data_IF_789477870802
#
_entry.id   IF_789477870802
#
_cell.length_a   1.000
_cell.length_b   1.000
_cell.length_c   1.000
_cell.angle_alpha   90.00
_cell.angle_beta   90.00
_cell.angle_gamma   90.00
#
_symmetry.space_group_name_H-M   'P 1'
#
loop_
_entity.id
_entity.type
_entity.pdbx_description
1 polymer ?
#
# COMPACT_ATOMS: atom_id res chain seq x y z
N UNK A 1 39.04 -1.64 -12.17
CA UNK A 1 37.57 -1.59 -12.34
C UNK A 1 36.90 -2.34 -13.51
N UNK A 2 35.69 -3.28 -13.13
CA UNK A 2 35.32 -3.87 -14.43
C UNK A 2 33.78 -3.62 -14.30
N UNK A 3 33.35 -3.45 -15.31
CA UNK A 3 31.50 -2.97 -15.23
C UNK A 3 31.15 -3.89 -16.54
N UNK A 4 30.41 -4.75 -16.01
CA UNK A 4 29.39 -5.59 -16.79
C UNK A 4 28.03 -5.89 -16.46
N UNK A 5 27.06 -5.64 -17.27
CA UNK A 5 25.74 -6.45 -17.15
C UNK A 5 25.26 -7.23 -17.14
N UNK A 6 24.59 -8.14 -16.58
CA UNK A 6 23.83 -9.23 -16.43
C UNK A 6 21.95 -9.47 -16.54
N UNK A 7 21.99 -10.35 -17.23
CA UNK A 7 20.52 -10.73 -17.43
C UNK A 7 20.16 -11.26 -16.66
N UNK A 8 19.40 -10.92 -15.45
CA UNK A 8 18.82 -11.69 -14.49
C UNK A 8 17.25 -12.35 -14.79
N UNK A 9 16.41 -12.44 -16.62
CA UNK A 9 15.57 -12.58 -16.56
C UNK A 9 15.67 -13.63 -17.22
N UNK A 10 14.89 -15.20 -16.66
CA UNK A 10 14.95 -16.57 -17.31
C UNK A 10 16.08 -17.10 -16.66
N UNK A 11 16.87 -17.00 -15.48
CA UNK A 11 17.76 -17.37 -14.61
C UNK A 11 16.98 -17.60 -13.08
N UNK A 12 17.41 -18.80 -12.98
CA UNK A 12 17.01 -19.53 -11.71
C UNK A 12 17.51 -18.91 -10.19
N UNK A 13 17.40 -18.83 -9.50
CA UNK A 13 17.59 -18.33 -7.82
C UNK A 13 19.02 -18.74 -7.46
N UNK A 14 19.55 -20.50 -7.81
CA UNK A 14 20.70 -20.72 -7.47
C UNK A 14 22.04 -20.22 -8.68
N UNK A 15 21.51 -20.15 -9.56
CA UNK A 15 22.48 -19.59 -11.15
C UNK A 15 23.07 -18.12 -10.75
N UNK A 16 21.84 -17.31 -9.98
CA UNK A 16 22.25 -15.99 -9.76
C UNK A 16 22.96 -16.16 -8.29
N UNK A 17 22.92 -16.69 -7.88
CA UNK A 17 23.86 -16.76 -6.37
C UNK A 17 24.75 -17.44 -6.69
N UNK A 18 25.28 -18.21 -7.76
CA UNK A 18 26.70 -18.53 -8.16
C UNK A 18 27.47 -17.62 -9.13
N UNK A 19 26.89 -17.02 -10.04
CA UNK A 19 26.82 -15.81 -10.62
C UNK A 19 27.92 -14.43 -9.48
N UNK A 20 27.18 -14.47 -8.80
CA UNK A 20 26.98 -13.15 -8.13
C UNK A 20 28.56 -14.04 -7.14
N UNK A 21 28.44 -14.84 -6.37
CA UNK A 21 29.24 -15.34 -5.33
C UNK A 21 30.81 -15.80 -6.36
N UNK A 22 30.83 -16.26 -7.85
CA UNK A 22 31.68 -15.75 -8.53
C UNK A 22 32.16 -14.73 -9.17
N UNK A 23 31.48 -13.79 -9.08
CA UNK A 23 31.98 -12.24 -9.34
C UNK A 23 32.67 -11.67 -7.91
N UNK A 24 31.90 -11.92 -6.67
CA UNK A 24 32.77 -11.46 -5.53
C UNK A 24 34.08 -12.13 -5.42
N UNK A 25 34.09 -13.31 -5.52
CA UNK A 25 35.63 -14.52 -5.77
C UNK A 25 36.62 -13.31 -6.54
N UNK A 26 36.40 -12.73 -7.65
CA UNK A 26 37.22 -11.96 -8.32
C UNK A 26 36.87 -10.26 -7.99
N UNK A 27 36.28 -10.16 -7.22
CA UNK A 27 36.97 -8.33 -7.08
C UNK A 27 36.42 -8.32 -5.53
N UNK A 28 37.29 -7.99 -4.60
CA UNK A 28 36.91 -7.78 -3.23
C UNK A 28 36.28 -6.37 -2.84
N UNK A 29 35.44 -5.67 -3.84
CA UNK A 29 34.52 -4.52 -3.67
C UNK A 29 33.81 -5.09 -4.47
N UNK A 30 32.41 -4.66 -4.79
CA UNK A 30 31.57 -4.77 -5.86
C UNK A 30 30.39 -4.35 -5.76
N UNK A 31 29.70 -2.78 -6.41
CA UNK A 31 28.35 -2.73 -6.05
C UNK A 31 27.41 -3.02 -7.41
N UNK A 32 26.62 -3.52 -7.17
CA UNK A 32 25.32 -3.30 -8.58
C UNK A 32 24.21 -2.69 -8.23
N UNK A 33 23.88 -2.44 -9.57
CA UNK A 33 22.36 -1.36 -9.98
C UNK A 33 21.21 -2.48 -10.56
N UNK A 34 20.42 -1.78 -10.76
CA UNK A 34 18.93 -2.50 -11.10
C UNK A 34 18.91 -1.42 -12.48
N UNK A 35 19.46 -1.81 -14.14
CA UNK A 35 19.59 -1.33 -15.01
C UNK A 35 18.02 -1.84 -15.73
N UNK A 36 17.13 -0.78 -15.92
CA UNK A 36 15.77 -1.36 -17.09
C UNK A 36 14.65 -2.57 -16.74
N UNK A 37 13.48 -2.41 -17.21
CA UNK A 37 12.70 -2.61 -16.69
C UNK A 37 12.53 -4.27 -16.90
N UNK A 38 13.43 -4.84 -17.95
CA UNK A 38 13.45 -6.22 -17.98
C UNK A 38 14.76 -6.93 -17.25
N UNK A 39 14.96 -6.75 -16.14
CA UNK A 39 15.49 -7.32 -15.26
C UNK A 39 17.31 -7.85 -15.36
N UNK A 40 17.89 -6.60 -15.65
CA UNK A 40 19.61 -6.70 -15.71
C UNK A 40 20.12 -5.60 -14.62
N UNK A 41 21.04 -6.67 -13.94
CA UNK A 41 21.67 -5.63 -13.47
C UNK A 41 22.96 -5.49 -13.79
N UNK A 42 23.69 -4.12 -13.38
CA UNK A 42 24.67 -3.92 -13.98
C UNK A 42 25.79 -4.00 -12.55
N UNK A 43 27.14 -4.85 -12.82
CA UNK A 43 27.80 -5.14 -11.84
C UNK A 43 29.15 -4.30 -12.01
N UNK A 44 29.76 -3.70 -10.88
CA UNK A 44 30.89 -3.14 -10.52
C UNK A 44 31.68 -3.89 -9.73
N UNK A 45 32.72 -4.04 -10.18
CA UNK A 45 34.43 -4.76 -9.55
C UNK A 45 35.34 -3.95 -9.52
N UNK A 46 35.85 -4.35 -8.19
CA UNK A 46 36.99 -3.31 -7.84
C UNK A 46 38.00 -3.58 -6.79
N UNK A 47 39.17 -3.85 -6.76
CA UNK A 47 40.37 -3.87 -6.12
C UNK A 47 40.20 -2.77 -5.14
N UNK A 48 39.65 -1.51 -4.83
CA UNK A 48 39.45 -0.63 -3.85
C UNK A 48 38.04 -0.35 -3.94
N UNK A 49 37.71 -0.03 -2.48
CA UNK A 49 35.98 0.56 -2.14
C UNK A 49 35.12 1.37 -3.57
N UNK A 50 34.03 1.59 -3.91
CA UNK A 50 33.60 2.18 -4.32
C UNK A 50 32.92 3.63 -3.35
N UNK A 51 33.69 4.74 -3.42
CA UNK A 51 33.10 5.73 -2.48
C UNK A 51 32.84 6.92 -3.62
N UNK A 52 31.69 7.46 -3.44
CA UNK A 52 31.06 8.26 -4.43
C UNK A 52 30.87 9.71 -3.25
N UNK A 53 31.83 10.55 -3.70
CA UNK A 53 32.34 11.93 -3.64
C UNK A 53 30.76 13.12 -3.74
N UNK A 54 30.34 13.30 -2.74
CA UNK A 54 28.71 14.06 -3.05
C UNK A 54 28.85 15.06 -3.68
N UNK A 55 30.38 15.82 -3.27
CA UNK A 55 30.50 16.76 -3.70
C UNK A 55 30.93 17.05 -5.47
N UNK A 56 30.89 15.87 -6.21
CA UNK A 56 31.06 15.72 -7.48
C UNK A 56 30.58 15.19 -8.05
N UNK A 57 29.01 14.29 -7.43
CA UNK A 57 28.04 13.52 -8.55
C UNK A 57 27.45 14.41 -8.68
N UNK A 58 27.01 16.00 -8.73
CA UNK A 58 26.29 16.44 -9.36
C UNK A 58 27.16 17.13 -10.33
N UNK A 59 28.36 17.35 -10.47
CA UNK A 59 29.17 17.95 -11.69
C UNK A 59 28.94 17.00 -12.44
N UNK A 60 29.22 15.65 -12.28
CA UNK A 60 29.75 14.39 -12.95
C UNK A 60 28.27 13.90 -13.90
N UNK A 61 26.62 14.59 -13.21
CA UNK A 61 25.63 14.77 -13.66
C UNK A 61 25.69 16.02 -14.49
N UNK A 62 26.09 16.68 -15.79
CA UNK A 62 26.81 17.33 -16.45
C UNK A 62 26.53 17.00 -17.95
N UNK A 63 27.14 16.07 -18.04
CA UNK A 63 26.74 15.49 -19.48
C UNK A 63 25.78 14.97 -19.93
N UNK A 64 25.05 15.46 -21.15
CA UNK A 64 23.34 15.53 -21.73
C UNK A 64 23.52 14.30 -22.36
N UNK A 65 24.63 13.25 -22.94
CA UNK A 65 24.32 11.99 -23.25
C UNK A 65 24.07 11.20 -22.37
N UNK A 66 25.07 11.15 -21.32
CA UNK A 66 24.64 9.98 -20.26
C UNK A 66 23.61 10.74 -19.53
N UNK A 67 23.28 11.38 -19.28
CA UNK A 67 21.74 11.52 -19.04
C UNK A 67 20.40 11.14 -19.49
N UNK A 68 20.43 11.24 -21.11
CA UNK A 68 19.63 10.59 -22.13
C UNK A 68 19.78 9.17 -21.49
N UNK A 69 20.70 8.48 -21.58
CA UNK A 69 20.69 7.01 -21.38
C UNK A 69 20.12 6.59 -20.25
N UNK A 70 20.84 7.20 -18.93
CA UNK A 70 19.96 6.91 -18.00
C UNK A 70 19.06 7.48 -17.85
N UNK A 71 17.72 8.01 -18.22
CA UNK A 71 16.73 8.62 -18.76
C UNK A 71 16.00 7.44 -18.70
N UNK A 72 16.12 6.92 -19.72
CA UNK A 72 16.20 5.67 -20.48
C UNK A 72 15.68 4.38 -19.35
N UNK A 73 16.71 4.30 -18.15
CA UNK A 73 16.81 3.75 -17.25
C UNK A 73 16.14 4.13 -16.02
N UNK A 74 14.82 5.26 -16.16
CA UNK A 74 14.14 5.65 -15.17
C UNK A 74 15.22 6.60 -13.65
N UNK A 75 16.54 6.94 -14.20
CA UNK A 75 17.46 7.45 -13.40
C UNK A 75 17.53 8.87 -13.79
N UNK A 76 16.99 9.54 -13.37
CA UNK A 76 16.63 11.42 -13.37
C UNK A 76 17.37 12.21 -12.98
N UNK A 77 18.21 11.75 -11.70
CA UNK A 77 19.28 12.60 -10.85
C UNK A 77 20.13 11.57 -10.17
N UNK A 78 20.88 11.97 -9.54
CA UNK A 78 21.83 11.50 -9.09
C UNK A 78 21.59 10.88 -7.55
N UNK A 79 20.24 11.45 -7.37
CA UNK A 79 19.41 10.78 -5.88
C UNK A 79 19.02 9.17 -6.59
N UNK A 80 18.54 9.41 -7.80
CA UNK A 80 17.30 8.30 -8.36
C UNK A 80 18.84 7.33 -8.54
N UNK A 81 19.77 7.73 -9.27
CA UNK A 81 20.53 6.96 -9.37
C UNK A 81 21.65 5.71 -8.44
N UNK A 82 22.00 6.94 -7.09
CA UNK A 82 22.24 6.08 -5.75
C UNK A 82 20.79 5.36 -5.25
N UNK A 83 19.76 5.83 -5.38
CA UNK A 83 18.23 5.24 -4.52
C UNK A 83 18.31 3.74 -5.80
N UNK A 84 18.59 3.50 -6.49
CA UNK A 84 19.03 2.25 -7.55
C UNK A 84 20.08 1.08 -6.76
N UNK A 85 20.76 1.26 -6.35
CA UNK A 85 21.92 0.82 -5.65
C UNK A 85 21.10 -0.56 -5.15
N UNK A 86 21.90 -2.13 -5.58
CA UNK A 86 20.73 -3.06 -5.19
C UNK A 86 21.53 -3.82 -4.08
N UNK A 87 22.96 -3.93 -4.44
CA UNK A 87 23.88 -5.02 -4.25
C UNK A 87 25.14 -4.21 -3.65
N UNK A 88 25.69 -4.66 -2.57
CA UNK A 88 26.87 -4.10 -2.28
C UNK A 88 27.56 -5.49 -1.60
N UNK A 89 29.12 -5.48 -1.11
CA UNK A 89 29.74 -6.75 -0.73
C UNK A 89 29.21 -7.39 0.21
N UNK A 90 28.69 -6.72 1.00
CA UNK A 90 27.80 -7.62 2.01
C UNK A 90 26.49 -8.38 1.97
N UNK A 91 25.78 -7.32 1.19
CA UNK A 91 24.49 -7.81 0.34
C UNK A 91 25.02 -9.27 -0.36
N UNK A 92 25.72 -9.17 -0.89
CA UNK A 92 26.30 -10.18 -1.77
C UNK A 92 27.23 -11.22 -1.11
N UNK A 93 27.96 -11.02 -0.38
CA UNK A 93 28.16 -12.22 1.25
C UNK A 93 27.49 -12.53 1.84
N UNK A 94 26.30 -12.09 2.20
CA UNK A 94 24.89 -12.33 3.23
C UNK A 94 23.72 -13.17 1.79
N UNK A 95 23.75 -12.43 1.02
CA UNK A 95 22.93 -13.70 -0.26
C UNK A 95 23.32 -15.02 -0.87
N UNK A 96 24.78 -14.15 -1.29
CA UNK A 96 25.44 -15.34 -2.27
C UNK A 96 26.94 -16.46 -1.79
N UNK A 97 27.00 -16.24 -0.49
CA UNK A 97 28.19 -16.62 0.24
C UNK A 97 28.64 -18.30 0.41
N UNK A 98 27.21 -18.35 0.81
CA UNK A 98 27.11 -19.85 0.65
C UNK A 98 27.25 -20.77 -0.76
N UNK A 99 26.79 -20.28 -1.71
CA UNK A 99 26.84 -20.54 -3.06
C UNK A 99 28.11 -21.27 -3.80
N UNK A 100 28.11 -22.24 -4.52
CA UNK A 100 29.26 -22.42 -5.41
C UNK A 100 29.43 -21.57 -6.38
N UNK A 101 30.81 -20.94 -6.32
CA UNK A 101 31.14 -19.86 -7.46
C UNK A 101 31.13 -20.48 -8.58
N UNK A 102 30.34 -19.68 -9.90
CA UNK A 102 30.55 -19.71 -11.24
C UNK A 102 31.79 -19.47 -11.81
N UNK A 103 32.58 -20.08 -12.49
CA UNK A 103 33.71 -20.35 -13.28
C UNK A 103 33.82 -20.71 -14.46
N UNK A 104 34.86 -20.38 -14.96
CA UNK A 104 35.42 -21.16 -16.65
C UNK A 104 35.27 -22.59 -16.52
N UNK A 105 35.68 -23.39 -15.83
CA UNK A 105 35.85 -24.71 -15.41
C UNK A 105 34.96 -25.54 -15.13
N UNK A 106 33.38 -24.38 -14.63
CA UNK A 106 32.04 -25.26 -13.96
C UNK A 106 31.44 -25.21 -15.10
N UNK A 107 31.00 -23.56 -16.02
CA UNK A 107 29.82 -23.21 -15.96
C UNK A 107 28.71 -23.42 -15.63
N UNK A 108 28.15 -23.41 -14.51
CA UNK A 108 27.30 -23.37 -13.46
C UNK A 108 26.19 -22.46 -13.79
N UNK A 109 26.35 -21.37 -14.45
CA UNK A 109 25.12 -20.27 -15.16
C UNK A 109 25.08 -20.82 -16.72
N UNK A 110 26.15 -21.35 -17.25
CA UNK A 110 25.93 -21.28 -18.83
C UNK A 110 25.56 -22.85 -18.89
N UNK A 111 25.40 -23.73 -18.69
CA UNK A 111 24.96 -24.77 -18.63
C UNK A 111 23.50 -25.40 -17.93
N UNK A 112 23.56 -24.67 -16.89
CA UNK A 112 22.01 -24.74 -15.79
C UNK A 112 20.55 -24.79 -16.67
N UNK A 113 21.12 -24.30 -17.60
CA UNK A 113 19.62 -23.60 -18.37
C UNK A 113 18.42 -24.82 -19.33
N UNK A 114 18.29 -25.86 -18.86
CA UNK A 114 17.31 -26.84 -19.22
C UNK A 114 15.84 -25.74 -18.93
N UNK A 115 15.59 -24.96 -18.66
CA UNK A 115 13.98 -24.25 -17.83
C UNK A 115 13.96 -22.68 -18.87
N UNK A 116 15.24 -21.90 -20.09
CA UNK A 116 15.62 -20.88 -20.57
C UNK A 116 14.47 -20.54 -21.30
N UNK A 117 13.38 -21.30 -21.98
CA UNK A 117 12.89 -21.25 -23.01
C UNK A 117 11.39 -21.02 -23.20
N UNK A 118 10.50 -21.16 -21.85
CA UNK A 118 9.06 -20.93 -22.16
C UNK A 118 8.70 -19.65 -21.36
N UNK A 119 9.60 -18.72 -20.46
CA UNK A 119 8.68 -17.71 -19.70
C UNK A 119 9.17 -16.34 -20.30
N UNK A 120 8.26 -15.85 -21.38
CA UNK A 120 8.57 -14.71 -21.83
C UNK A 120 7.55 -13.28 -20.87
N UNK A 121 7.39 -13.92 -19.55
CA UNK A 121 6.85 -12.99 -18.26
C UNK A 121 7.93 -12.15 -17.74
N UNK A 122 7.68 -11.29 -18.04
CA UNK A 122 8.83 -10.21 -17.32
C UNK A 122 9.06 -10.49 -16.15
N UNK A 123 10.58 -10.73 -16.32
CA UNK A 123 11.38 -11.14 -15.27
C UNK A 123 11.23 -10.36 -13.69
N UNK A 124 11.31 -11.00 -12.76
CA UNK A 124 10.38 -10.35 -11.36
C UNK A 124 12.19 -10.33 -10.71
N UNK A 125 12.92 -9.83 -10.38
CA UNK A 125 14.34 -9.84 -9.21
C UNK A 125 13.58 -10.70 -7.79
N UNK A 126 14.42 -11.36 -7.42
CA UNK A 126 13.92 -12.10 -6.29
C UNK A 126 13.52 -11.13 -5.16
N UNK A 127 12.31 -11.44 -4.79
CA UNK A 127 11.78 -10.01 -3.59
C UNK A 127 12.62 -10.51 -2.59
N UNK A 128 13.25 -11.31 -2.54
CA UNK A 128 15.08 -11.52 -0.85
C UNK A 128 16.14 -10.11 -1.68
N UNK A 129 16.38 -10.46 -3.02
CA UNK A 129 17.35 -9.08 -3.27
C UNK A 129 16.92 -7.78 -2.59
N UNK A 130 15.53 -7.76 -3.50
CA UNK A 130 14.96 -6.50 -3.16
C UNK A 130 15.34 -5.81 -2.01
N UNK A 131 14.65 -6.57 -0.79
CA UNK A 131 14.51 -6.57 0.33
C UNK A 131 15.87 -6.77 1.47
N UNK A 132 17.30 -6.66 0.66
CA UNK A 132 18.46 -7.02 0.96
C UNK A 132 19.14 -5.92 0.96
N UNK A 133 18.97 -4.93 -0.29
CA UNK A 133 19.38 -3.55 -0.84
C UNK A 133 19.77 -3.06 0.03
N UNK A 134 21.29 -2.76 -0.15
CA UNK A 134 21.88 -1.50 0.81
C UNK A 134 21.80 -0.72 1.10
N UNK A 135 22.05 -0.03 2.48
CA UNK A 135 21.79 1.24 3.10
C UNK A 135 22.80 2.36 1.34
N UNK A 136 22.05 2.99 1.12
CA UNK A 136 22.59 3.86 0.34
C UNK A 136 23.51 5.22 0.20
N UNK A 137 23.92 5.16 1.96
CA UNK A 137 25.02 5.59 2.86
C UNK A 137 26.16 5.24 2.58
N UNK A 138 26.08 4.05 2.60
CA UNK A 138 27.61 3.11 2.49
C UNK A 138 28.37 3.54 1.69
N UNK A 139 28.44 4.06 0.54
CA UNK A 139 29.06 4.39 -0.85
C UNK A 139 28.97 5.69 -0.97
N UNK A 140 28.57 6.47 0.10
CA UNK A 140 28.61 7.83 -0.41
C UNK A 140 29.79 8.39 0.72
N UNK A 141 29.90 9.44 0.18
CA UNK A 141 31.34 10.57 0.56
C UNK A 141 31.35 11.44 0.90
N UNK A 142 30.67 12.45 2.15
CA UNK A 142 30.47 13.49 2.78
C UNK A 142 31.69 14.46 3.49
N UNK A 143 32.75 13.84 2.60
CA UNK A 143 34.18 15.11 3.04
C UNK A 143 34.02 16.52 2.27
N UNK A 144 34.18 17.51 3.47
CA UNK A 144 34.04 18.51 3.26
C UNK A 144 32.80 19.12 2.99
N UNK A 145 31.34 18.49 3.11
CA UNK A 145 29.81 19.07 3.34
C UNK A 145 29.83 18.81 4.91
N UNK A 146 29.17 20.21 5.08
CA UNK A 146 28.60 20.42 6.39
C UNK A 146 27.63 20.06 6.70
N UNK A 147 27.10 19.55 8.07
CA UNK A 147 25.74 18.94 8.64
C UNK A 147 24.51 18.89 7.58
N UNK A 148 24.60 20.08 7.72
CA UNK A 148 22.84 20.45 6.87
C UNK A 148 23.24 20.37 5.52
N UNK A 149 24.40 20.24 4.58
CA UNK A 149 24.19 20.22 3.74
C UNK A 149 24.17 18.70 3.02
N UNK A 150 24.86 17.36 4.03
CA UNK A 150 24.65 16.28 4.28
C UNK A 150 22.84 15.95 4.30
N UNK A 151 22.49 16.57 5.35
CA UNK A 151 21.56 15.94 5.73
C UNK A 151 20.53 16.42 4.70
N UNK A 152 20.88 17.13 3.55
CA UNK A 152 19.98 17.48 2.55
C UNK A 152 20.17 16.98 1.31
N UNK A 153 21.61 16.17 0.83
CA UNK A 153 21.72 15.03 0.17
C UNK A 153 20.38 13.67 0.99
N UNK A 154 20.71 13.23 2.16
CA UNK A 154 20.23 12.35 2.08
C UNK A 154 18.81 12.15 2.57
N UNK A 155 17.95 13.46 2.25
CA UNK A 155 16.61 14.20 2.53
C UNK A 155 16.28 12.98 0.80
N UNK A 156 17.15 14.00 -0.29
CA UNK A 156 16.34 13.56 -1.08
C UNK A 156 16.83 12.08 -2.37
N UNK A 157 17.98 11.60 -1.42
CA UNK A 157 17.73 10.18 -1.68
C UNK A 157 16.88 9.60 -1.15
N UNK A 158 16.53 9.30 0.65
CA UNK A 158 14.87 9.02 0.89
C UNK A 158 13.62 9.27 0.35
N UNK A 159 13.60 10.37 -0.35
CA UNK A 159 12.73 10.80 -1.59
C UNK A 159 12.21 9.57 -2.66
N UNK A 160 13.97 9.69 -3.13
CA UNK A 160 14.11 8.96 -4.17
C UNK A 160 13.97 7.66 -4.02
N UNK A 161 14.36 7.06 -3.01
CA UNK A 161 14.32 5.34 -2.27
C UNK A 161 12.37 5.62 -2.27
N UNK A 162 11.93 5.94 -1.48
CA UNK A 162 10.67 6.19 -1.50
C UNK A 162 9.45 6.14 -2.50
N UNK A 163 10.00 7.09 -3.66
CA UNK A 163 9.43 7.35 -4.86
C UNK A 163 9.48 5.78 -5.29
N UNK A 164 10.52 5.01 -5.69
CA UNK A 164 11.25 3.78 -6.29
C UNK A 164 10.44 2.43 -5.42
N UNK A 165 9.68 2.92 -4.41
CA UNK A 165 9.42 1.53 -3.82
C UNK A 165 9.93 0.95 -2.54
N UNK A 166 11.22 1.79 -2.59
CA UNK A 166 12.22 0.74 -1.65
C UNK A 166 12.01 1.32 -0.36
N UNK A 167 11.04 1.35 0.38
CA UNK A 167 10.80 1.72 1.61
C UNK A 167 11.73 1.85 2.95
N UNK A 168 12.36 0.78 3.09
CA UNK A 168 13.27 0.37 4.21
C UNK A 168 14.95 1.02 3.58
N UNK A 169 14.81 1.33 2.65
CA UNK A 169 16.15 2.04 2.32
C UNK A 169 15.47 3.83 2.57
N UNK A 170 14.51 3.72 1.75
CA UNK A 170 14.00 5.68 2.28
C UNK A 170 13.97 5.84 3.59
N UNK A 171 13.82 4.78 4.60
CA UNK A 171 13.78 5.19 6.08
C UNK A 171 15.16 4.94 6.93
N UNK A 172 15.83 4.14 6.54
CA UNK A 172 17.35 4.65 7.00
C UNK A 172 17.21 5.67 6.76
N UNK A 173 17.66 6.36 5.71
CA UNK A 173 17.94 7.40 4.54
C UNK A 173 17.68 8.87 5.42
N UNK A 174 16.20 8.43 5.58
CA UNK A 174 15.37 9.70 6.34
C UNK A 174 15.95 9.85 7.81
N UNK A 175 16.07 8.81 8.39
CA UNK A 175 16.88 8.81 10.21
C UNK A 175 18.06 9.22 10.11
N UNK A 176 19.09 9.30 8.82
CA UNK A 176 19.67 9.82 9.40
C UNK A 176 20.18 11.40 8.46
N UNK A 177 19.45 11.28 7.59
CA UNK A 177 19.12 12.99 7.41
C UNK A 177 18.22 13.96 8.20
N UNK A 178 17.38 13.40 9.12
CA UNK A 178 16.55 14.34 10.07
C UNK A 178 16.89 14.75 11.40
N UNK A 179 17.78 14.09 12.16
CA UNK A 179 18.79 14.75 13.02
C UNK A 179 19.60 16.18 12.41
N UNK A 180 20.59 16.18 10.81
CA UNK A 180 21.27 17.00 10.35
C UNK A 180 20.25 18.19 10.07
N UNK A 181 18.80 17.78 9.04
CA UNK A 181 18.33 18.54 8.48
C UNK A 181 16.99 18.76 8.68
N UNK A 182 16.54 19.53 9.71
CA UNK A 182 15.05 19.72 10.37
C UNK A 182 14.23 20.77 9.20
N UNK A 183 13.26 20.23 8.64
CA UNK A 183 12.43 20.97 8.28
C UNK A 183 10.68 20.91 7.90
N UNK A 184 10.20 21.33 7.32
CA UNK A 184 8.27 20.85 7.09
C UNK A 184 8.41 19.73 6.38
N UNK A 185 9.45 20.09 5.02
CA UNK A 185 9.07 18.38 3.94
C UNK A 185 9.66 17.53 4.48
N UNK A 186 10.80 17.74 5.37
CA UNK A 186 11.90 16.56 5.64
C UNK A 186 10.54 15.77 7.00
N UNK A 187 9.87 16.88 7.80
CA UNK A 187 9.38 15.85 8.75
C UNK A 187 7.87 15.41 8.17
N UNK A 188 7.29 15.80 6.67
CA UNK A 188 6.31 15.29 6.14
C UNK A 188 6.79 13.95 5.17
N UNK A 189 7.94 13.81 4.67
CA UNK A 189 8.31 12.98 3.98
C UNK A 189 8.75 11.59 5.37
N UNK A 190 9.24 12.04 6.70
CA UNK A 190 9.45 11.19 7.44
C UNK A 190 8.33 10.61 7.75
N UNK A 191 7.28 11.31 8.30
CA UNK A 191 6.17 10.87 9.02
C UNK A 191 5.17 9.60 7.99
N UNK A 192 5.60 10.19 6.40
CA UNK A 192 4.55 9.13 5.59
C UNK A 192 5.56 8.20 5.78
N UNK A 193 6.90 8.13 5.61
CA UNK A 193 7.88 6.56 5.57
C UNK A 193 7.52 5.97 6.92
N UNK A 194 7.31 6.88 7.77
CA UNK A 194 7.23 6.01 9.14
C UNK A 194 5.61 5.22 9.10
N UNK A 195 4.53 5.89 9.07
CA UNK A 195 3.10 5.64 8.56
C UNK A 195 3.01 4.18 7.87
N UNK A 196 3.92 3.78 6.87
CA UNK A 196 4.02 3.02 5.49
C UNK A 196 4.36 2.10 5.96
N UNK A 197 5.82 2.05 6.36
CA UNK A 197 6.60 0.64 6.53
C UNK A 197 6.27 0.42 7.88
N UNK A 198 6.37 0.85 8.90
CA UNK A 198 6.65 0.60 10.30
C UNK A 198 5.73 0.31 10.88
N UNK A 199 4.09 0.75 9.83
CA UNK A 199 2.80 0.78 10.93
C UNK A 199 2.91 1.97 12.23
N UNK A 200 3.88 2.39 12.23
CA UNK A 200 5.09 3.41 13.46
C UNK A 200 4.10 4.82 13.22
N UNK A 201 2.50 4.78 13.59
CA UNK A 201 1.73 6.16 13.62
C UNK A 201 1.92 7.03 14.85
N UNK A 202 2.45 6.49 15.87
CA UNK A 202 3.03 7.31 16.99
C UNK A 202 3.75 8.12 16.99
N UNK A 203 5.21 7.34 16.63
CA UNK A 203 6.71 8.23 15.94
C UNK A 203 6.08 9.00 15.09
N UNK A 204 5.32 8.86 13.91
CA UNK A 204 4.87 9.69 12.75
C UNK A 204 4.18 10.43 13.39
N UNK A 205 3.64 10.69 14.19
CA UNK A 205 2.50 11.62 15.02
C UNK A 205 3.49 12.57 15.81
N UNK A 206 4.80 11.79 16.33
CA UNK A 206 5.73 12.70 16.85
C UNK A 206 6.33 13.70 16.08
N UNK A 207 7.20 12.87 15.47
CA UNK A 207 7.80 13.93 14.54
C UNK A 207 6.81 15.09 13.31
N UNK A 208 5.97 14.84 13.02
CA UNK A 208 4.71 15.94 12.63
C UNK A 208 4.32 17.09 14.09
N UNK A 209 4.22 16.68 15.09
CA UNK A 209 4.24 17.54 16.55
C UNK A 209 5.10 18.33 16.71
N UNK A 210 6.52 17.78 16.26
CA UNK A 210 7.82 18.15 16.79
C UNK A 210 7.69 19.55 15.47
N UNK A 211 7.69 19.01 14.44
CA UNK A 211 7.81 20.30 13.24
C UNK A 211 6.92 21.04 13.28
N UNK A 212 5.49 20.84 13.68
CA UNK A 212 4.58 21.92 14.18
C UNK A 212 4.70 22.97 15.08
N UNK A 213 5.62 22.40 16.20
CA UNK A 213 6.36 22.92 17.73
C UNK A 213 7.26 24.46 16.83
N UNK A 214 8.37 23.92 15.81
CA UNK A 214 9.08 24.83 15.09
C UNK A 214 8.43 25.72 14.13
N UNK A 215 7.12 25.51 13.69
CA UNK A 215 7.22 26.49 12.72
C UNK A 215 5.62 26.11 12.55
N UNK A 216 4.61 26.91 13.04
CA UNK A 216 3.09 27.09 12.69
C UNK A 216 2.69 27.58 11.80
N UNK A 217 3.84 27.85 10.65
CA UNK A 217 3.10 28.58 9.36
C UNK A 217 2.54 27.48 8.07
N UNK A 218 3.19 26.37 8.65
CA UNK A 218 3.22 25.19 6.68
C UNK A 218 2.05 24.35 7.66
N UNK A 219 0.78 25.10 6.23
CA UNK A 219 -0.37 23.82 6.50
C UNK A 219 -0.21 22.37 6.22
N UNK A 220 1.07 22.09 5.23
CA UNK A 220 0.75 20.60 5.32
C UNK A 220 1.34 19.86 6.35
N UNK A 221 1.99 20.45 7.15
CA UNK A 221 1.80 19.50 8.78
C UNK A 221 0.53 19.04 9.30
N UNK A 222 -0.12 20.51 9.63
CA UNK A 222 -1.31 20.38 10.25
C UNK A 222 -2.28 19.39 9.83
N UNK A 223 -2.09 19.43 8.73
CA UNK A 223 -2.95 18.20 7.30
C UNK A 223 -2.91 17.16 7.92
N UNK A 224 -1.54 16.53 7.83
CA UNK A 224 -0.77 15.25 7.65
C UNK A 224 -1.22 15.19 9.54
N UNK A 225 -0.84 15.67 10.21
CA UNK A 225 -0.84 15.72 11.78
C UNK A 225 -2.39 15.42 12.30
N UNK A 226 -3.17 16.13 12.01
CA UNK A 226 -4.43 16.03 11.93
C UNK A 226 -5.16 14.61 11.33
N UNK A 227 -4.66 14.04 9.84
CA UNK A 227 -5.24 12.97 9.42
C UNK A 227 -4.79 12.13 10.26
N UNK A 228 -3.80 11.81 11.16
CA UNK A 228 -2.58 10.66 11.67
C UNK A 228 -2.93 11.05 13.10
N UNK A 229 -3.29 12.05 13.61
CA UNK A 229 -4.41 11.75 15.18
C UNK A 229 -5.45 11.10 15.09
N UNK A 230 -6.22 11.64 13.84
CA UNK A 230 -7.90 11.06 13.39
C UNK A 230 -8.02 9.26 13.08
N UNK A 231 -6.36 9.03 12.43
CA UNK A 231 -6.46 7.61 12.06
C UNK A 231 -6.25 6.52 13.18
N UNK A 232 -5.36 7.23 14.72
CA UNK A 232 -4.83 7.28 15.70
C UNK A 232 -6.29 6.99 16.45
N UNK A 233 -7.61 7.29 16.19
CA UNK A 233 -8.73 7.52 17.18
C UNK A 233 -7.97 8.58 18.45
N UNK A 234 -7.18 9.35 18.45
CA UNK A 234 -6.50 10.54 19.13
C UNK A 234 -7.64 11.89 19.20
N UNK A 235 -8.69 11.30 19.27
CA UNK A 235 -9.81 12.73 18.67
C UNK A 235 -9.68 13.85 19.80
N UNK A 236 -9.45 14.00 21.40
CA UNK A 236 -9.17 15.05 21.74
C UNK A 236 -7.99 15.57 21.41
N UNK A 237 -6.76 15.61 20.85
CA UNK A 237 -5.60 15.85 20.33
C UNK A 237 -5.60 16.62 19.18
N UNK A 238 -6.62 15.70 17.91
CA UNK A 238 -7.09 16.11 17.32
C UNK A 238 -7.78 17.79 16.92
N UNK A 239 -9.03 17.44 17.90
CA UNK A 239 -9.64 18.38 18.56
C UNK A 239 -8.60 19.73 18.75
N UNK A 240 -7.76 19.67 20.22
CA UNK A 240 -6.64 20.52 20.35
C UNK A 240 -6.07 20.74 19.50
N UNK A 241 -5.51 20.11 18.31
CA UNK A 241 -4.41 20.96 17.11
C UNK A 241 -5.39 21.96 16.30
N UNK A 242 -6.71 21.24 15.75
CA UNK A 242 -7.34 22.14 15.04
C UNK A 242 -7.69 23.31 15.40
N UNK A 243 -7.80 23.37 17.00
CA UNK A 243 -8.42 24.73 17.74
C UNK A 243 -6.94 25.74 17.93
N UNK A 244 -5.89 25.15 18.03
CA UNK A 244 -4.99 25.30 18.09
C UNK A 244 -4.52 26.34 16.72
N UNK A 245 -5.19 25.75 15.30
CA UNK A 245 -4.53 26.12 14.27
C UNK A 245 -5.52 27.65 13.96
N UNK A 246 -6.87 27.28 14.24
CA UNK A 246 -7.78 28.27 13.76
C UNK A 246 -7.53 29.51 14.94
N UNK A 247 -7.06 29.51 16.00
CA UNK A 247 -6.48 30.62 16.85
C UNK A 247 -5.21 31.20 16.31
N UNK A 248 -4.25 30.68 15.47
CA UNK A 248 -3.59 30.74 15.29
C UNK A 248 -3.38 31.91 13.38
N UNK A 249 -4.95 31.70 13.32
CA UNK A 249 -5.34 32.61 11.86
C UNK A 249 -5.32 31.38 10.69
N UNK A 250 -5.12 30.23 10.97
CA UNK A 250 -5.45 29.38 9.79
C UNK A 250 -6.82 28.86 9.68
N UNK A 251 -7.89 30.03 8.86
CA UNK A 251 -8.87 30.01 8.15
C UNK A 251 -9.00 29.14 7.28
N UNK A 252 -8.88 27.90 7.03
CA UNK A 252 -8.83 26.69 5.69
C UNK A 252 -9.91 26.07 6.55
N UNK A 253 -11.14 25.79 5.28
CA UNK A 253 -12.22 25.36 6.03
C UNK A 253 -11.77 23.73 6.33
N UNK A 254 -10.66 22.79 5.79
CA UNK A 254 -9.98 21.66 5.77
C UNK A 254 -9.94 21.53 7.68
N UNK A 255 -9.42 22.54 8.54
CA UNK A 255 -9.62 22.77 9.92
C UNK A 255 -10.53 22.56 10.64
N UNK A 256 -11.64 23.30 10.07
CA UNK A 256 -12.85 23.40 10.65
C UNK A 256 -13.50 21.70 10.70
N UNK A 257 -13.58 21.31 9.05
CA UNK A 257 -14.11 20.05 8.95
C UNK A 257 -13.24 18.84 9.63
N UNK A 258 -12.04 18.96 10.10
CA UNK A 258 -11.29 18.07 10.56
C UNK A 258 -11.38 17.83 12.39
N UNK A 259 -11.78 19.65 12.80
CA UNK A 259 -12.15 19.16 14.19
C UNK A 259 -13.64 19.13 14.51
N UNK A 260 -15.09 19.43 13.75
CA UNK A 260 -15.60 18.80 13.41
C UNK A 260 -15.88 17.06 13.52
N UNK A 261 -15.10 16.22 12.86
CA UNK A 261 -14.90 15.14 12.58
C UNK A 261 -14.08 14.54 13.75
N UNK A 262 -13.14 15.19 14.60
CA UNK A 262 -12.72 14.90 15.98
C UNK A 262 -13.69 14.97 16.84
N UNK A 263 -14.90 16.25 16.76
CA UNK A 263 -15.83 16.21 17.89
C UNK A 263 -16.85 15.16 17.85
N UNK A 264 -17.27 14.56 16.56
CA UNK A 264 -17.92 13.74 15.70
C UNK A 264 -17.61 12.11 16.63
N UNK A 265 -16.46 12.26 16.75
CA UNK A 265 -15.68 10.76 17.20
C UNK A 265 -15.71 10.91 19.41
N UNK A 266 -15.60 11.89 19.62
CA UNK A 266 -15.98 12.51 21.19
C UNK A 266 -17.27 12.58 21.51
N UNK A 267 -18.15 12.07 20.12
CA UNK A 267 -19.67 12.32 20.07
C UNK A 267 -20.72 13.74 20.96
N UNK A 268 -19.89 14.89 20.40
CA UNK A 268 -19.84 15.95 20.95
C UNK A 268 -20.87 16.65 19.33
N UNK A 269 -22.26 16.37 19.25
CA UNK A 269 -22.57 16.19 17.87
C UNK A 269 -22.93 17.74 17.47
N UNK A 270 -23.91 18.54 18.18
CA UNK A 270 -23.91 19.77 18.43
C UNK A 270 -22.66 20.85 17.94
N UNK A 271 -21.89 20.41 18.90
CA UNK A 271 -20.19 21.04 18.63
C UNK A 271 -19.50 20.76 17.21
N UNK A 272 -19.88 19.43 16.64
CA UNK A 272 -19.06 19.29 15.10
C UNK A 272 -20.40 19.75 14.33
N UNK A 273 -21.44 19.76 14.79
CA UNK A 273 -22.31 20.34 13.54
C UNK A 273 -22.23 21.63 13.11
N UNK A 274 -21.73 22.62 14.22
CA UNK A 274 -21.48 23.86 14.05
C UNK A 274 -20.27 24.37 13.12
N UNK A 275 -19.12 23.69 13.44
CA UNK A 275 -17.89 23.06 12.83
C UNK A 275 -18.01 22.81 11.77
N UNK A 276 -18.68 22.03 11.28
CA UNK A 276 -19.28 21.21 9.91
C UNK A 276 -19.82 22.10 8.64
N UNK A 277 -20.59 23.09 9.47
CA UNK A 277 -21.44 24.00 8.92
C UNK A 277 -20.15 25.56 8.23
N UNK A 278 -19.50 25.54 9.22
CA UNK A 278 -18.82 26.67 9.36
C UNK A 278 -17.42 25.68 8.10
N UNK A 279 -16.93 24.89 8.15
CA UNK A 279 -16.28 24.21 7.06
C UNK A 279 -16.64 24.30 5.42
N UNK A 280 -18.14 23.83 5.72
CA UNK A 280 -18.98 24.28 4.40
C UNK A 280 -18.78 25.51 3.78
N UNK A 281 -19.15 26.82 4.74
CA UNK A 281 -19.29 28.24 4.29
C UNK A 281 -17.94 28.50 3.83
N UNK A 282 -16.71 27.59 4.48
CA UNK A 282 -15.38 28.59 3.54
C UNK A 282 -14.72 27.52 2.56
N UNK A 283 -15.81 26.10 2.54
CA UNK A 283 -15.18 25.45 1.16
C UNK A 283 -15.86 26.12 -0.26
N UNK A 284 -15.45 27.33 -0.92
CA UNK A 284 -15.81 27.85 -2.11
C UNK A 284 -15.36 27.34 -2.87
N UNK A 285 -14.58 27.02 -3.15
CA UNK A 285 -14.24 25.37 -4.23
C UNK A 285 -15.29 24.31 -4.51
N UNK A 286 -15.73 23.96 -3.23
CA UNK A 286 -16.73 22.47 -3.08
C UNK A 286 -15.97 21.72 -3.34
N UNK A 287 -14.81 21.39 -2.97
CA UNK A 287 -14.13 20.13 -3.38
C UNK A 287 -13.63 19.53 -2.72
N UNK A 288 -14.09 19.65 -1.22
CA UNK A 288 -14.39 18.98 -0.03
C UNK A 288 -16.34 18.56 -0.09
N UNK A 289 -16.62 19.40 -0.78
CA UNK A 289 -18.26 19.27 -0.54
C UNK A 289 -19.03 17.28 -0.15
N UNK A 290 -18.59 16.64 -0.86
CA UNK A 290 -19.01 15.46 -0.93
C UNK A 290 -18.72 14.95 0.33
N UNK A 291 -17.47 14.63 1.23
CA UNK A 291 -16.79 14.56 2.53
C UNK A 291 -17.81 15.25 3.48
N UNK A 292 -17.95 16.70 3.18
CA UNK A 292 -18.62 17.62 4.78
C UNK A 292 -19.88 17.31 4.41
N UNK A 293 -20.69 17.18 3.86
CA UNK A 293 -22.08 16.54 3.41
C UNK A 293 -22.22 15.08 4.28
N UNK A 294 -21.40 14.58 4.10
CA UNK A 294 -21.81 13.38 5.00
C UNK A 294 -21.26 13.15 6.07
N UNK A 295 -20.26 14.14 6.68
CA UNK A 295 -19.99 14.12 8.12
C UNK A 295 -21.35 15.29 8.58
N UNK A 296 -21.98 16.21 7.85
CA UNK A 296 -22.80 17.00 8.30
C UNK A 296 -24.27 16.23 8.60
N UNK A 297 -24.28 14.77 7.89
CA UNK A 297 -25.74 14.17 8.07
C UNK A 297 -25.01 13.33 9.20
N UNK A 298 -24.18 12.82 9.35
CA UNK A 298 -23.82 12.01 10.46
C UNK A 298 -24.14 12.91 11.80
N UNK A 299 -23.48 14.01 12.02
CA UNK A 299 -23.68 14.57 12.98
C UNK A 299 -25.45 15.17 13.08
N UNK A 300 -26.41 15.43 11.90
CA UNK A 300 -27.97 15.09 12.33
C UNK A 300 -28.67 14.20 12.49
N UNK A 301 -28.39 12.81 11.84
CA UNK A 301 -28.59 11.67 12.13
C UNK A 301 -28.44 11.40 13.95
N UNK A 302 -27.33 11.32 14.65
CA UNK A 302 -26.77 11.27 15.32
C UNK A 302 -27.62 12.13 16.63
N UNK A 303 -28.27 13.79 16.00
CA UNK A 303 -28.61 14.26 17.06
C UNK A 303 -30.44 14.26 16.38
N UNK A 304 -30.99 13.09 15.94
CA UNK A 304 -32.44 12.60 15.65
C UNK A 304 -33.12 13.44 14.63
N UNK A 305 -32.02 14.38 13.76
CA UNK A 305 -32.82 15.21 12.48
C UNK A 305 -32.67 14.95 11.31
N UNK A 306 -33.53 13.66 11.43
CA UNK A 306 -32.75 11.90 10.04
C UNK A 306 -33.40 12.90 9.12
N UNK A 307 -34.52 13.46 8.87
CA UNK A 307 -35.21 14.41 6.96
C UNK A 307 -34.00 15.07 7.02
N UNK A 308 -33.01 16.02 7.64
CA UNK A 308 -31.76 16.64 7.02
C UNK A 308 -30.67 16.21 7.00
N UNK A 309 -30.65 15.01 7.75
CA UNK A 309 -29.50 14.15 7.41
C UNK A 309 -29.34 13.20 6.37
N UNK A 310 -31.11 12.95 5.54
CA UNK A 310 -31.26 12.09 4.41
C UNK A 310 -30.92 13.19 3.59
N UNK A 311 -31.51 14.85 3.45
CA UNK A 311 -30.52 15.62 2.30
C UNK A 311 -29.77 15.64 2.16
N UNK A 312 -28.60 15.29 3.19
CA UNK A 312 -27.19 15.79 3.34
C UNK A 312 -26.57 14.29 2.53
N UNK A 313 -27.11 13.14 2.72
CA UNK A 313 -26.84 12.08 2.29
C UNK A 313 -26.69 12.01 0.66
N UNK A 314 -28.35 12.36 0.51
CA UNK A 314 -28.73 12.49 -0.58
C UNK A 314 -27.61 13.09 -1.81
N UNK A 315 -27.13 14.11 -1.27
CA UNK A 315 -26.32 15.02 -1.81
C UNK A 315 -25.07 14.64 -1.86
N UNK A 316 -24.52 14.04 -1.08
CA UNK A 316 -22.95 13.02 -0.92
C UNK A 316 -23.04 12.34 -2.08
N UNK A 317 -23.95 11.83 -2.26
CA UNK A 317 -24.41 10.41 -3.35
C UNK A 317 -24.39 11.10 -4.78
N UNK A 318 -25.05 12.38 -4.63
CA UNK A 318 -25.15 12.87 -6.19
C UNK A 318 -23.90 13.69 -6.36
N UNK A 319 -23.09 13.76 -5.34
CA UNK A 319 -21.75 14.50 -5.51
C UNK A 319 -20.53 13.46 -5.63
N UNK A 320 -20.67 12.14 -5.49
CA UNK A 320 -19.63 11.53 -5.09
C UNK A 320 -20.31 9.82 -5.13
N UNK A 321 -21.51 9.35 -6.38
CA UNK A 321 -21.50 8.12 -6.68
C UNK A 321 -20.72 7.11 -6.22
N UNK A 322 -19.41 7.11 -6.33
CA UNK A 322 -18.71 6.45 -5.18
C UNK A 322 -18.03 6.55 -3.91
N UNK A 323 -18.77 7.25 -3.32
CA UNK A 323 -18.61 7.16 -1.91
C UNK A 323 -18.94 5.80 -1.16
N UNK A 324 -18.03 5.13 -0.79
CA UNK A 324 -18.43 3.82 0.24
C UNK A 324 -19.26 3.77 1.15
N UNK A 325 -19.35 5.08 2.07
CA UNK A 325 -20.62 4.64 3.15
C UNK A 325 -22.11 5.42 2.90
N UNK A 326 -22.05 6.48 2.16
CA UNK A 326 -23.11 7.40 2.04
C UNK A 326 -24.28 6.72 1.71
N UNK A 327 -24.59 5.68 0.76
CA UNK A 327 -25.39 5.23 0.36
C UNK A 327 -25.64 4.36 1.79
N UNK A 328 -25.23 3.54 2.26
CA UNK A 328 -25.32 2.64 3.36
C UNK A 328 -26.03 3.44 4.22
N UNK A 329 -25.99 4.84 4.57
CA UNK A 329 -26.06 5.60 5.88
C UNK A 329 -27.64 5.99 5.28
N UNK A 330 -27.62 6.59 4.36
CA UNK A 330 -29.44 6.75 3.23
C UNK A 330 -30.37 5.81 3.48
N UNK A 331 -29.90 4.58 3.30
CA UNK A 331 -30.94 3.17 3.35
C UNK A 331 -31.64 3.21 4.78
N UNK A 332 -30.34 2.86 5.66
CA UNK A 332 -30.90 3.31 7.18
C UNK A 332 -31.34 4.46 7.20
N UNK A 333 -30.61 5.59 7.07
CA UNK A 333 -31.54 7.06 7.56
C UNK A 333 -33.27 6.78 6.88
N UNK A 334 -33.50 6.09 5.66
CA UNK A 334 -34.77 5.74 5.40
C UNK A 334 -35.86 5.00 5.84
N UNK A 335 -35.13 3.60 6.91
CA UNK A 335 -35.36 2.74 7.49
C UNK A 335 -35.78 3.73 8.59
N UNK A 336 -35.01 4.21 9.76
CA UNK A 336 -35.50 4.93 10.69
C UNK A 336 -36.81 5.98 10.68
N UNK A 337 -36.84 6.98 9.70
CA UNK A 337 -38.32 7.60 8.86
C UNK A 337 -39.59 6.58 8.50
N UNK A 338 -38.90 5.54 8.70
CA UNK A 338 -40.13 4.41 8.08
C UNK A 338 -40.91 4.80 6.73
N UNK A 339 -40.05 5.63 5.95
CA UNK A 339 -40.22 5.67 4.22
C UNK A 339 -39.69 5.00 3.36
N UNK A 340 -39.66 3.42 4.12
CA UNK A 340 -39.62 2.42 2.88
C UNK A 340 -40.68 1.71 2.52
N UNK A 341 -41.21 2.09 1.35
CA UNK A 341 -41.93 1.27 0.20
C UNK A 341 -41.17 0.50 -0.23
N UNK A 342 -41.38 -0.79 -0.50
CA UNK A 342 -40.42 -1.77 -1.19
C UNK A 342 -41.23 -1.45 -2.68
N UNK A 343 -40.46 -1.46 -4.17
CA UNK A 343 -39.45 -0.58 -3.96
C UNK A 343 -39.31 -0.14 -5.50
N UNK A 344 -38.68 1.42 -5.28
CA UNK A 344 -38.20 2.46 -6.51
C UNK A 344 -36.54 2.84 -5.69
N UNK A 345 -35.75 2.07 -6.00
CA UNK A 345 -34.28 2.46 -6.03
C UNK A 345 -34.07 2.07 -7.54
N UNK A 346 -33.68 3.20 -8.49
CA UNK A 346 -33.41 2.90 -9.80
C UNK A 346 -32.21 1.84 -10.45
N UNK A 347 -32.64 1.19 -10.83
CA UNK A 347 -31.31 0.03 -11.08
C UNK A 347 -29.58 0.74 -11.04
N UNK A 348 -29.55 1.99 -11.69
CA UNK A 348 -28.62 2.80 -11.94
C UNK A 348 -27.20 3.04 -10.45
N UNK A 349 -28.12 3.11 -9.24
CA UNK A 349 -27.72 3.10 -7.80
C UNK A 349 -27.88 1.80 -7.33
N UNK A 350 -28.49 0.91 -7.57
CA UNK A 350 -28.55 -0.11 -6.87
C UNK A 350 -27.36 -1.07 -7.15
N UNK A 351 -26.96 -1.63 -7.91
CA UNK A 351 -25.53 -2.05 -8.07
C UNK A 351 -24.10 -1.61 -7.43
N UNK A 352 -23.81 -0.21 -7.36
CA UNK A 352 -22.90 -0.05 -6.13
C UNK A 352 -23.21 -0.17 -5.28
N UNK A 353 -24.54 0.24 -4.55
CA UNK A 353 -25.21 0.07 -3.10
C UNK A 353 -25.20 -1.55 -2.77
N UNK A 354 -25.23 -2.84 -3.77
CA UNK A 354 -25.63 -3.78 -3.44
C UNK A 354 -23.82 -4.76 -3.47
N UNK A 355 -23.11 -3.97 -4.02
CA UNK A 355 -21.72 -4.53 -4.11
C UNK A 355 -20.68 -4.31 -2.56
N UNK A 356 -21.47 -2.46 -2.64
CA UNK A 356 -20.52 -2.52 -1.26
C UNK A 356 -21.44 -3.15 0.15
N UNK A 357 -22.47 -3.59 0.03
CA UNK A 357 -23.12 -4.11 0.95
C UNK A 357 -22.60 -5.16 0.83
N UNK A 358 -22.44 -6.32 -0.47
CA UNK A 358 -22.07 -7.54 -0.36
C UNK A 358 -20.48 -7.57 0.10
N UNK A 359 -19.72 -6.64 0.15
CA UNK A 359 -18.46 -6.55 0.23
C UNK A 359 -18.02 -6.53 2.15
N UNK A 360 -19.53 -5.70 2.68
CA UNK A 360 -19.52 -5.09 3.81
C UNK A 360 -19.90 -6.93 4.89
N UNK A 361 -20.68 -7.58 4.58
CA UNK A 361 -21.37 -8.93 4.54
C UNK A 361 -20.59 -10.24 4.12
N UNK A 362 -19.85 -9.77 3.03
CA UNK A 362 -18.68 -10.83 3.12
C UNK A 362 -17.53 -10.54 4.43
N UNK A 363 -17.39 -9.53 4.36
CA UNK A 363 -16.24 -9.23 5.31
C UNK A 363 -16.22 -9.87 6.88
N UNK A 364 -17.78 -9.42 7.26
CA UNK A 364 -18.57 -10.21 8.74
C UNK A 364 -18.42 -11.81 8.59
N UNK A 365 -18.66 -12.21 7.33
CA UNK A 365 -18.82 -13.90 7.20
C UNK A 365 -17.73 -14.47 7.16
N UNK A 366 -16.50 -13.74 6.96
CA UNK A 366 -15.04 -14.37 6.74
C UNK A 366 -14.58 -14.23 8.63
N UNK A 367 -15.10 -12.71 9.06
CA UNK A 367 -14.46 -13.16 10.13
C UNK A 367 -15.15 -13.40 11.35
N UNK A 368 -16.64 -14.07 11.59
CA UNK A 368 -17.21 -15.00 12.03
C UNK A 368 -16.72 -16.30 11.29
N UNK A 369 -16.28 -16.72 10.47
CA UNK A 369 -16.42 -18.17 9.79
C UNK A 369 -16.12 -18.79 10.67
N UNK A 370 -14.96 -19.10 11.85
CA UNK A 370 -14.32 -19.76 12.31
C UNK A 370 -15.48 -20.00 14.07
N UNK A 371 -16.70 -19.26 14.37
CA UNK A 371 -16.94 -18.63 15.43
C UNK A 371 -18.39 -19.64 15.23
N UNK A 372 -18.97 -20.85 16.08
CA UNK A 372 -20.22 -21.65 15.58
C UNK A 372 -21.50 -20.69 16.14
N UNK A 373 -21.48 -19.42 17.24
CA UNK A 373 -22.62 -19.04 17.25
C UNK A 373 -23.07 -18.42 16.49
N UNK A 374 -22.37 -17.89 15.18
CA UNK A 374 -22.88 -17.10 14.62
C UNK A 374 -22.82 -17.66 12.89
N UNK A 375 -23.11 -18.99 12.95
CA UNK A 375 -23.44 -19.94 11.86
C UNK A 375 -24.20 -19.96 11.19
N UNK A 376 -25.85 -19.25 11.55
CA UNK A 376 -26.65 -18.83 11.07
C UNK A 376 -26.33 -17.95 10.04
N UNK A 377 -25.78 -16.85 10.96
CA UNK A 377 -25.49 -14.97 10.30
C UNK A 377 -24.48 -15.69 9.20
N UNK A 378 -23.44 -16.24 9.40
CA UNK A 378 -22.47 -16.35 8.72
C UNK A 378 -22.97 -17.41 7.08
N UNK A 379 -23.58 -18.09 6.97
CA UNK A 379 -24.48 -18.84 5.81
C UNK A 379 -25.55 -17.99 5.06
N UNK A 380 -26.72 -17.15 5.81
CA UNK A 380 -27.12 -16.49 5.27
C UNK A 380 -26.77 -15.26 4.85
N UNK A 381 -25.67 -14.69 5.53
CA UNK A 381 -24.83 -13.59 4.63
C UNK A 381 -23.84 -14.24 3.63
N UNK A 382 -23.36 -14.82 3.25
CA UNK A 382 -22.47 -15.51 2.28
C UNK A 382 -23.66 -15.65 1.33
N UNK A 383 -24.77 -16.40 1.21
CA UNK A 383 -26.02 -16.56 0.39
C UNK A 383 -26.23 -15.27 -0.21
N UNK A 384 -26.41 -14.19 0.75
CA UNK A 384 -27.14 -13.03 0.56
C UNK A 384 -25.87 -12.38 -0.63
N UNK A 385 -24.65 -12.53 -0.14
CA UNK A 385 -23.74 -12.15 -1.31
C UNK A 385 -23.76 -12.38 -2.09
N UNK A 386 -23.96 -14.17 -2.73
CA UNK A 386 -24.10 -15.02 -4.38
C UNK A 386 -25.25 -14.08 -5.05
N UNK A 387 -26.47 -13.99 -3.91
CA UNK A 387 -27.48 -13.82 -4.55
C UNK A 387 -27.15 -12.38 -5.01
N UNK A 388 -26.63 -11.28 -4.63
CA UNK A 388 -26.73 -9.49 -4.63
C UNK A 388 -25.35 -9.84 -5.59
N UNK A 389 -23.86 -10.52 -5.77
CA UNK A 389 -23.26 -10.16 -6.46
C UNK A 389 -22.32 -11.32 -7.15
N UNK A 390 -23.50 -12.33 -7.76
CA UNK A 390 -23.14 -13.26 -8.56
C UNK A 390 -21.55 -13.70 -8.99
N UNK A 391 -20.82 -12.67 -9.27
CA UNK A 391 -19.61 -12.21 -9.91
C UNK A 391 -18.62 -12.61 -8.52
N UNK A 392 -18.96 -12.48 -7.10
CA UNK A 392 -18.76 -12.36 -6.23
C UNK A 392 -17.60 -13.82 -5.87
N UNK A 393 -16.70 -13.76 -6.57
CA UNK A 393 -15.70 -15.39 -6.27
C UNK A 393 -15.59 -15.77 -5.13
N UNK A 394 -15.25 -15.21 -3.93
CA UNK A 394 -14.38 -15.61 -2.45
C UNK A 394 -15.46 -15.86 -2.20
N UNK A 395 -16.95 -15.47 -2.41
CA UNK A 395 -18.68 -15.59 -1.35
C UNK A 395 -18.81 -17.27 -1.54
N UNK A 396 -18.66 -17.91 -2.80
CA UNK A 396 -18.26 -19.22 -2.46
C UNK A 396 -17.70 -20.44 -2.33
N UNK A 397 -16.55 -19.57 -2.70
CA UNK A 397 -15.50 -20.59 -1.54
C UNK A 397 -15.61 -20.75 -0.30
N UNK A 398 -15.66 -19.35 0.57
CA UNK A 398 -16.39 -18.93 1.78
C UNK A 398 -17.77 -19.55 2.44
N UNK A 399 -18.47 -20.07 1.60
CA UNK A 399 -19.36 -21.03 1.86
C UNK A 399 -19.47 -22.49 1.61
N UNK A 400 -18.34 -22.42 0.63
CA UNK A 400 -18.35 -24.08 0.40
C UNK A 400 -16.94 -24.31 1.90
N UNK A 401 -16.56 -23.64 2.40
CA UNK A 401 -15.43 -23.84 3.08
C UNK A 401 -16.24 -23.77 4.48
N UNK A 402 -17.16 -22.87 5.26
CA UNK A 402 -18.52 -23.28 5.64
C UNK A 402 -19.43 -24.40 6.03
N UNK A 403 -19.96 -24.74 5.24
CA UNK A 403 -20.64 -25.96 5.09
C UNK A 403 -19.52 -27.02 5.49
N UNK A 404 -18.38 -27.04 4.59
CA UNK A 404 -17.10 -28.08 4.70
C UNK A 404 -17.43 -28.36 6.94
N UNK A 405 -17.02 -27.34 7.47
CA UNK A 405 -17.02 -27.09 8.79
C UNK A 405 -17.79 -27.55 9.76
N UNK A 406 -18.88 -27.30 8.95
CA UNK A 406 -20.35 -27.72 9.60
C UNK A 406 -20.71 -29.36 9.33
N UNK A 407 -19.89 -29.63 8.31
CA UNK A 407 -19.77 -31.48 8.02
C UNK A 407 -21.16 -31.26 7.01
N UNK A 408 -21.52 -30.36 6.39
CA UNK A 408 -22.55 -30.41 5.53
C UNK A 408 -22.02 -30.71 4.16
N UNK A 409 -21.50 -31.94 3.59
CA UNK A 409 -20.55 -32.25 2.53
C UNK A 409 -21.80 -31.75 1.73
N UNK A 410 -23.35 -31.78 1.42
CA UNK A 410 -23.87 -31.62 0.39
C UNK A 410 -24.05 -29.78 -0.10
N UNK A 411 -24.10 -29.20 1.28
CA UNK A 411 -23.55 -27.73 0.88
C UNK A 411 -22.15 -27.29 0.41
N UNK A 412 -21.37 -27.91 0.59
CA UNK A 412 -20.48 -28.01 -0.28
C UNK A 412 -20.43 -28.14 -1.26
N UNK A 413 -20.64 -29.03 -1.47
CA UNK A 413 -20.73 -29.54 -3.61
C UNK A 413 -21.49 -28.37 -3.88
N UNK A 414 -22.84 -28.38 -3.89
CA UNK A 414 -23.63 -27.03 -4.12
C UNK A 414 -22.82 -26.21 -4.38
N UNK A 415 -22.33 -25.32 -3.27
CA UNK A 415 -21.04 -24.22 -3.61
C UNK A 415 -20.54 -24.18 -4.59
N UNK A 416 -19.87 -24.95 -4.60
CA UNK A 416 -18.80 -25.36 -5.79
C UNK A 416 -19.42 -25.37 -7.35
N UNK A 417 -20.38 -26.03 -7.57
CA UNK A 417 -20.85 -26.36 -8.38
C UNK A 417 -21.93 -24.82 -8.91
N UNK A 418 -22.36 -24.78 -7.92
CA UNK A 418 -22.83 -23.17 -8.78
C UNK A 418 -21.60 -21.65 -9.02
N UNK A 419 -20.50 -22.08 -8.24
CA UNK A 419 -19.57 -21.44 -8.82
C UNK A 419 -19.16 -21.75 -9.93
N UNK A 420 -19.14 -23.49 -10.39
CA UNK A 420 -18.98 -23.86 -11.62
C UNK A 420 -19.92 -22.87 -12.57
N UNK A 421 -21.25 -22.98 -12.47
CA UNK A 421 -22.31 -22.72 -13.29
C UNK A 421 -22.12 -20.93 -13.42
N UNK A 422 -21.42 -20.33 -12.52
CA UNK A 422 -21.61 -18.37 -12.84
C UNK A 422 -20.58 -18.40 -13.46
N UNK A 423 -19.23 -19.45 -13.28
CA UNK A 423 -17.66 -18.78 -13.72
C UNK A 423 -17.24 -19.26 -14.98
N UNK A 424 -18.08 -20.40 -15.14
CA UNK A 424 -17.57 -21.63 -16.37
C UNK A 424 -16.66 -22.25 -15.91
N UNK A 425 -16.42 -23.56 -16.24
CA UNK A 425 -15.18 -24.87 -16.08
C UNK A 425 -14.25 -24.08 -16.71
N UNK A 426 -13.74 -23.33 -16.75
CA UNK A 426 -12.19 -22.33 -17.11
C UNK A 426 -11.07 -22.82 -15.69
N UNK A 427 -9.62 -23.09 -16.13
CA UNK A 427 -8.65 -23.19 -15.82
C UNK A 427 -8.43 -22.70 -14.71
N UNK A 428 -8.62 -21.86 -14.56
CA UNK A 428 -8.09 -20.80 -13.04
C UNK A 428 -9.45 -20.91 -12.28
N UNK A 429 -10.75 -20.87 -12.73
CA UNK A 429 -12.00 -21.06 -11.60
C UNK A 429 -11.35 -22.93 -11.11
N UNK A 430 -11.23 -24.15 -11.87
CA UNK A 430 -10.68 -25.07 -11.40
C UNK A 430 -9.82 -25.01 -10.63
N UNK A 431 -8.76 -24.70 -10.82
CA UNK A 431 -7.15 -24.33 -10.02
C UNK A 431 -7.28 -23.73 -8.66
N UNK A 432 -8.37 -22.70 -8.18
CA UNK A 432 -8.73 -22.12 -7.40
C UNK A 432 -9.50 -23.31 -6.52
N UNK A 433 -10.95 -24.11 -6.74
CA UNK A 433 -11.30 -24.83 -5.64
C UNK A 433 -10.65 -26.01 -5.57
N UNK A 434 -9.41 -26.63 -6.21
CA UNK A 434 -8.73 -27.09 -6.39
C UNK A 434 -7.28 -27.17 -5.41
N UNK A 435 -7.23 -25.61 -5.27
CA UNK A 435 -6.41 -25.04 -4.20
C UNK A 435 -7.31 -24.94 -2.51
N UNK A 436 -8.30 -24.78 -2.92
CA UNK A 436 -9.33 -24.77 -1.44
C UNK A 436 -9.35 -26.51 -0.74
N UNK A 437 -9.65 -27.72 -2.18
CA UNK A 437 -9.75 -28.99 -1.26
C UNK A 437 -8.69 -29.15 -0.86
N UNK A 438 -7.23 -28.82 -1.66
CA UNK A 438 -6.25 -28.96 -1.07
C UNK A 438 -5.95 -28.34 0.37
N UNK A 439 -6.19 -27.30 0.57
CA UNK A 439 -5.97 -26.81 1.81
C UNK A 439 -6.92 -27.36 3.05
N UNK A 440 -8.19 -27.60 2.35
CA UNK A 440 -9.34 -28.38 3.74
C UNK A 440 -9.03 -30.40 3.84
N UNK A 441 -8.35 -30.67 2.96
CA UNK A 441 -7.75 -31.92 2.97
C UNK A 441 -8.02 -32.89 1.98
N UNK A 442 -5.97 -32.13 1.00
CA UNK A 442 -5.29 -32.10 0.44
C UNK A 442 -5.51 -32.90 -0.74
N UNK A 443 -4.38 -33.56 -1.56
CA UNK A 443 -4.40 -34.00 -2.96
C UNK A 443 -5.60 -35.41 -3.05
N UNK A 444 -6.43 -35.95 -1.72
CA UNK A 444 -7.15 -37.11 -2.25
C UNK A 444 -9.01 -36.33 -2.55
N UNK A 445 -8.72 -34.74 -1.99
CA UNK A 445 -10.68 -34.35 -2.31
C UNK A 445 -9.91 -33.69 -3.86
N UNK A 446 -8.88 -33.51 -4.23
CA UNK A 446 -8.37 -32.64 -5.17
C UNK A 446 -8.73 -33.91 -6.01
N UNK A 447 -8.70 -35.20 -6.11
CA UNK A 447 -8.20 -36.36 -6.76
C UNK A 447 -10.16 -36.69 -7.25
N UNK A 448 -11.13 -36.82 -6.00
CA UNK A 448 -12.21 -36.84 -5.48
C UNK A 448 -13.13 -35.91 -6.49
N UNK A 449 -12.67 -34.98 -6.61
CA UNK A 449 -13.61 -33.53 -7.36
C UNK A 449 -13.25 -33.87 -9.02
N UNK A 450 -11.69 -34.32 -9.11
CA UNK A 450 -11.43 -34.02 -10.71
C UNK A 450 -12.54 -35.70 -11.13
N UNK A 451 -12.73 -36.49 -10.26
CA UNK A 451 -13.32 -37.82 -11.01
C UNK A 451 -14.83 -37.39 -10.90
N UNK A 452 -15.58 -36.86 -10.32
CA UNK A 452 -16.88 -35.93 -10.63
C UNK A 452 -16.94 -34.92 -11.75
N UNK A 453 -15.82 -33.92 -12.47
CA UNK A 453 -15.69 -33.33 -12.91
C UNK A 453 -15.67 -34.26 -14.51
N UNK A 454 -15.34 -35.65 -14.50
CA UNK A 454 -15.33 -36.26 -15.92
C UNK A 454 -16.78 -36.95 -15.78
#
# INVERSE_FOLDING_TARGET
MLATSFPVAGIGEEELRSFLAGFRSAFPHCLAFEATQLGTIVLLGSDAPFLLHVRDLEGLWTDPAAQADLLESRVRNVYDLVAQALLDEETIDRYAGSARPNRDANGLVELGSEEFATSLSGARLSPVLRALRPDPDRFLDYEGLSPEERGKFRLEVARACWRNGYGSAALRAIERAYPEFRNGPASSLYARILKQEGGDLDSAVAVLREAWGRDRSDPSIIRQLGDYLFLARRHEECERLMTSAIDAGIEDAWCYVERGKARLGLRRYEEALADLVVGKDLDRLQDNSGDINYFLAMALKALGRLEESQDYLGRTISRNPRHLYAPLEFGENKLLLGQIERPAFEEEYVLPFNRARAETLFTEAKGWLHEPEHADAVERNLIAVINTTPNHYGAYLALAEFCFREGNTEGEEDALERMIGQFGRRPEVVAEIESYLRATGGEERVRAYRRLLR
#
